data_IF_579142735903
#
_entry.id   IF_579142735903
#
_cell.length_a   1.000
_cell.length_b   1.000
_cell.length_c   1.000
_cell.angle_alpha   90.00
_cell.angle_beta   90.00
_cell.angle_gamma   90.00
#
_symmetry.space_group_name_H-M   'P 1'
#
loop_
_entity.id
_entity.type
_entity.pdbx_description
1 polymer ?
#
# COMPACT_ATOMS: atom_id res chain seq x y z
N UNK A 1 -47.72 34.08 21.33
CA UNK A 1 -46.15 33.94 22.02
C UNK A 1 -45.34 33.16 21.36
N UNK A 2 -45.90 31.80 20.74
CA UNK A 2 -44.70 30.54 20.00
C UNK A 2 -44.09 31.17 19.36
N UNK A 3 -44.15 31.50 18.17
CA UNK A 3 -43.37 31.97 16.81
C UNK A 3 -41.85 32.90 17.26
N UNK A 4 -42.12 33.16 18.26
CA UNK A 4 -40.64 34.14 18.66
C UNK A 4 -39.63 33.37 18.96
N UNK A 5 -40.03 32.05 20.25
CA UNK A 5 -39.30 30.96 20.26
C UNK A 5 -38.12 30.36 19.94
N UNK A 6 -38.74 30.28 18.37
CA UNK A 6 -37.56 29.66 16.95
C UNK A 6 -37.05 30.58 16.36
N UNK A 7 -36.77 31.43 16.77
CA UNK A 7 -36.22 32.30 15.95
C UNK A 7 -34.22 32.15 16.55
N UNK A 8 -34.17 32.08 17.74
CA UNK A 8 -32.91 31.61 18.30
C UNK A 8 -32.58 30.56 17.83
N UNK A 9 -32.68 29.60 17.79
CA UNK A 9 -32.82 28.07 17.57
C UNK A 9 -32.18 28.38 16.01
N UNK A 10 -32.27 28.49 15.19
CA UNK A 10 -31.91 28.98 13.79
C UNK A 10 -30.50 29.36 14.30
N UNK A 11 -30.34 30.59 15.21
CA UNK A 11 -28.57 30.65 14.91
C UNK A 11 -27.78 29.62 16.04
N UNK A 12 -28.32 28.74 16.82
CA UNK A 12 -27.51 27.66 17.68
C UNK A 12 -27.47 27.02 16.36
N UNK A 13 -27.95 26.24 15.53
CA UNK A 13 -28.08 25.59 14.73
C UNK A 13 -27.28 25.37 13.70
N UNK A 14 -27.28 26.99 13.13
CA UNK A 14 -25.89 27.48 12.00
C UNK A 14 -24.60 27.25 12.74
N UNK A 15 -24.77 27.70 14.25
CA UNK A 15 -23.19 27.38 15.13
C UNK A 15 -22.81 25.76 15.05
N UNK A 16 -23.92 24.92 15.29
CA UNK A 16 -23.86 23.37 15.44
C UNK A 16 -22.89 23.29 13.87
N UNK A 17 -23.98 23.16 12.74
CA UNK A 17 -23.39 23.10 11.43
C UNK A 17 -22.17 23.68 11.30
N UNK A 18 -21.72 24.92 11.71
CA UNK A 18 -20.36 25.65 10.98
C UNK A 18 -19.01 24.53 11.97
N UNK A 19 -19.57 23.60 12.74
CA UNK A 19 -18.66 22.47 13.42
C UNK A 19 -18.73 20.78 13.07
N UNK A 20 -20.24 20.83 12.98
CA UNK A 20 -20.20 19.20 12.74
C UNK A 20 -20.12 19.32 11.08
N UNK A 21 -20.49 20.01 10.24
CA UNK A 21 -19.93 20.05 8.61
C UNK A 21 -18.69 19.81 8.31
N UNK A 22 -17.95 20.37 8.63
CA UNK A 22 -15.82 20.07 8.85
C UNK A 22 -15.92 19.03 9.02
N UNK A 23 -16.48 18.01 10.35
CA UNK A 23 -15.81 16.83 10.99
C UNK A 23 -16.33 15.99 9.98
N UNK A 24 -18.37 15.99 9.42
CA UNK A 24 -18.12 15.07 9.13
C UNK A 24 -17.49 15.00 7.59
N UNK A 25 -16.80 16.35 6.83
CA UNK A 25 -16.49 16.41 5.41
C UNK A 25 -15.04 15.38 5.98
N UNK A 26 -14.14 15.66 6.97
CA UNK A 26 -13.25 15.03 7.36
C UNK A 26 -13.59 13.54 7.50
N UNK A 27 -14.18 13.12 8.15
CA UNK A 27 -14.41 11.37 8.36
C UNK A 27 -14.64 10.84 6.92
N UNK A 28 -15.56 12.02 5.78
CA UNK A 28 -15.47 11.18 4.35
C UNK A 28 -14.55 11.27 3.98
N UNK A 29 -13.32 12.29 3.75
CA UNK A 29 -12.14 12.10 3.38
C UNK A 29 -11.37 11.49 3.89
N UNK A 30 -11.65 10.66 4.89
CA UNK A 30 -10.76 9.90 5.71
C UNK A 30 -11.32 8.53 5.46
N UNK A 31 -12.71 7.84 4.96
CA UNK A 31 -13.22 6.98 4.23
C UNK A 31 -12.83 6.68 3.15
N UNK A 32 -12.49 7.56 2.17
CA UNK A 32 -11.90 7.90 0.30
C UNK A 32 -10.92 6.97 0.66
N UNK A 33 -9.73 7.89 1.47
CA UNK A 33 -8.27 7.50 1.30
C UNK A 33 -8.14 6.28 2.07
N UNK A 34 -9.16 5.78 3.13
CA UNK A 34 -8.45 4.70 3.68
C UNK A 34 -9.40 3.23 2.31
N UNK A 35 -10.02 3.71 1.50
CA UNK A 35 -10.48 2.99 0.75
C UNK A 35 -9.58 2.62 -0.65
N UNK A 36 -8.80 3.54 -0.60
CA UNK A 36 -7.85 3.34 -1.97
C UNK A 36 -6.40 2.81 -0.94
N UNK A 37 -6.36 3.16 -0.16
CA UNK A 37 -5.34 2.42 0.92
C UNK A 37 -5.48 0.93 1.01
N UNK A 38 -6.33 0.23 1.22
CA UNK A 38 -7.42 -0.92 1.06
C UNK A 38 -7.30 -1.51 -0.25
N UNK A 39 -7.71 -0.87 -0.99
CA UNK A 39 -7.31 -0.97 -2.55
C UNK A 39 -5.94 -1.64 -2.87
N UNK A 40 -4.66 -0.83 -2.67
CA UNK A 40 -3.77 -0.97 -3.27
C UNK A 40 -3.30 -2.05 -2.78
N UNK A 41 -3.33 -1.57 -1.17
CA UNK A 41 -2.78 -3.35 -0.35
C UNK A 41 -3.43 -4.55 -0.86
N UNK A 42 -4.62 -4.40 -1.24
CA UNK A 42 -5.52 -5.42 -2.09
C UNK A 42 -5.06 -6.08 -3.42
N UNK A 43 -4.19 -5.01 -4.16
CA UNK A 43 -3.95 -5.15 -5.36
C UNK A 43 -2.12 -5.82 -5.26
N UNK A 44 -1.68 -5.01 -4.48
CA UNK A 44 -0.18 -5.83 -4.39
C UNK A 44 0.00 -6.95 -3.85
N UNK A 45 -1.11 -7.29 -2.74
CA UNK A 45 -1.30 -8.65 -2.00
C UNK A 45 -1.66 -10.15 -3.25
N UNK A 46 -2.64 -9.46 -4.39
CA UNK A 46 -2.96 -10.19 -5.10
C UNK A 46 -1.72 -10.57 -6.36
N UNK A 47 -1.12 -9.39 -6.79
CA UNK A 47 0.15 -9.53 -7.52
C UNK A 47 1.61 -10.30 -6.94
N UNK A 48 1.78 -10.27 -5.48
CA UNK A 48 2.82 -10.46 -4.85
C UNK A 48 2.57 -12.16 -4.80
N UNK A 49 1.48 -13.07 -4.74
CA UNK A 49 0.97 -14.45 -4.20
C UNK A 49 1.07 -14.47 -5.87
N UNK A 50 0.71 -14.11 -6.51
CA UNK A 50 0.45 -14.60 -8.07
C UNK A 50 1.83 -14.46 -8.62
N UNK A 51 2.57 -13.80 -8.41
CA UNK A 51 3.94 -13.91 -8.65
C UNK A 51 5.03 -14.53 -8.08
N UNK A 52 4.62 -15.28 -6.68
CA UNK A 52 5.42 -15.94 -5.86
C UNK A 52 4.84 -17.33 -6.49
N UNK A 53 3.82 -17.77 -6.93
CA UNK A 53 3.09 -19.32 -7.48
C UNK A 53 4.28 -18.93 -8.68
N UNK A 54 3.93 -18.17 -9.74
CA UNK A 54 4.55 -18.26 -11.11
C UNK A 54 5.90 -18.44 -11.03
N UNK A 55 6.83 -17.84 -9.98
CA UNK A 55 8.12 -17.92 -9.30
C UNK A 55 8.27 -19.66 -9.05
N UNK A 56 7.58 -20.03 -8.47
CA UNK A 56 8.01 -21.36 -7.89
C UNK A 56 7.20 -22.57 -9.32
N UNK A 57 6.49 -22.27 -9.86
CA UNK A 57 6.10 -23.08 -11.38
C UNK A 57 7.97 -23.22 -12.18
N UNK A 58 8.06 -21.85 -12.15
CA UNK A 58 9.71 -21.69 -12.84
C UNK A 58 11.22 -22.07 -11.76
N UNK A 59 10.82 -22.16 -10.85
CA UNK A 59 11.89 -22.85 -9.88
C UNK A 59 12.82 -21.07 -9.78
N UNK A 60 12.13 -20.25 -10.06
CA UNK A 60 13.71 -19.37 -10.18
C UNK A 60 12.78 -17.55 -9.83
N UNK A 61 13.04 -16.53 -8.93
CA UNK A 61 12.58 -15.59 -9.41
C UNK A 61 13.64 -14.47 -9.84
N UNK A 62 13.56 -14.29 -11.45
CA UNK A 62 14.27 -14.16 -11.87
C UNK A 62 14.00 -12.21 -12.03
N UNK A 63 15.14 -11.20 -12.46
CA UNK A 63 15.10 -10.12 -13.03
C UNK A 63 13.75 -9.94 -13.61
N UNK A 64 13.23 -10.40 -14.64
CA UNK A 64 12.15 -10.24 -15.58
C UNK A 64 10.88 -10.91 -14.72
N UNK A 65 10.68 -11.40 -13.83
CA UNK A 65 9.48 -12.12 -12.84
C UNK A 65 9.46 -10.74 -12.31
N UNK A 66 10.34 -10.07 -11.31
CA UNK A 66 10.52 -9.22 -10.53
C UNK A 66 10.13 -7.92 -11.35
N UNK A 67 10.66 -7.63 -12.97
CA UNK A 67 10.08 -6.52 -13.57
C UNK A 67 8.75 -6.49 -14.12
N UNK A 68 8.40 -7.72 -14.58
CA UNK A 68 6.62 -7.46 -14.28
C UNK A 68 5.95 -7.43 -13.09
N UNK A 69 6.13 -7.96 -11.95
CA UNK A 69 5.43 -7.46 -10.64
C UNK A 69 5.99 -6.28 -10.76
N UNK A 70 6.88 -5.36 -10.80
CA UNK A 70 6.73 -3.85 -10.62
C UNK A 70 5.99 -3.07 -11.62
N UNK A 71 6.01 -3.32 -12.92
CA UNK A 71 4.96 -2.97 -14.00
C UNK A 71 3.69 -3.09 -13.48
N UNK A 72 2.81 -4.45 -13.31
CA UNK A 72 1.45 -4.36 -12.60
C UNK A 72 1.68 -4.18 -11.38
N UNK A 73 2.20 -4.14 -10.41
CA UNK A 73 2.46 -3.07 -9.32
C UNK A 73 1.87 -1.51 -9.59
N UNK A 74 2.73 -0.65 -11.02
CA UNK A 74 2.88 0.57 -11.26
C UNK A 74 1.24 0.59 -11.80
N UNK A 75 0.90 -0.22 -12.87
CA UNK A 75 -0.27 -0.05 -13.70
C UNK A 75 -1.67 -0.20 -12.91
N UNK A 76 -1.57 -0.87 -11.50
CA UNK A 76 -3.01 -1.39 -10.86
C UNK A 76 -3.08 -0.45 -9.53
N UNK A 77 -1.81 0.13 -9.26
CA UNK A 77 -1.91 0.97 -7.98
C UNK A 77 -2.51 2.31 -7.86
N UNK A 78 -3.00 2.47 -7.01
CA UNK A 78 -3.72 4.35 -7.11
C UNK A 78 -2.75 5.01 -6.91
N UNK A 79 -2.07 5.77 -7.28
CA UNK A 79 -0.98 7.27 -7.60
C UNK A 79 0.53 6.23 -7.44
N UNK A 80 0.66 5.65 -8.30
CA UNK A 80 1.62 5.29 -8.60
C UNK A 80 2.91 6.00 -8.86
N UNK A 81 2.51 7.05 -10.05
CA UNK A 81 2.93 8.16 -10.68
C UNK A 81 4.04 8.99 -9.73
N UNK A 82 5.18 8.81 -9.27
CA UNK A 82 6.04 9.38 -8.89
C UNK A 82 6.93 8.55 -8.23
N UNK A 83 6.84 7.18 -8.26
CA UNK A 83 7.78 5.91 -7.33
C UNK A 83 8.44 5.66 -8.51
N UNK A 84 9.67 5.76 -7.52
CA UNK A 84 10.98 4.33 -8.41
C UNK A 84 10.45 2.97 -7.87
N UNK A 85 11.25 2.10 -9.14
CA UNK A 85 11.10 0.92 -8.63
C UNK A 85 12.05 0.12 -8.63
N UNK A 86 12.64 0.02 -7.63
CA UNK A 86 14.49 -1.10 -7.55
C UNK A 86 13.22 -2.63 -7.09
N UNK A 87 14.11 -3.49 -8.01
CA UNK A 87 13.50 -4.55 -8.08
C UNK A 87 14.91 -5.50 -8.22
N UNK A 88 15.79 -4.79 -7.51
CA UNK A 88 17.15 -5.51 -7.79
C UNK A 88 17.66 -6.26 -6.38
N UNK A 89 16.88 -6.52 -5.57
CA UNK A 89 17.62 -7.33 -4.05
C UNK A 89 16.93 -8.44 -3.79
N UNK A 90 18.28 -9.45 -2.74
CA UNK A 90 17.62 -10.21 -2.17
C UNK A 90 16.71 -9.84 -0.91
N UNK A 91 17.21 -8.96 -0.21
CA UNK A 91 17.22 -8.77 1.16
C UNK A 91 16.42 -7.80 1.22
N UNK A 92 16.15 -6.94 2.37
CA UNK A 92 15.54 -6.03 2.80
C UNK A 92 16.27 -5.07 2.59
N UNK A 93 15.84 -3.60 1.88
CA UNK A 93 17.01 -2.55 1.79
C UNK A 93 16.72 -1.99 3.10
N UNK A 94 18.25 -1.23 3.85
CA UNK A 94 18.74 -1.09 4.73
C UNK A 94 18.57 0.36 5.09
N UNK A 95 17.90 1.36 3.79
CA UNK A 95 17.88 2.64 3.95
C UNK A 95 16.75 2.64 3.14
N UNK A 96 15.44 2.82 3.92
CA UNK A 96 14.02 2.80 3.35
C UNK A 96 13.84 4.35 2.31
N UNK A 97 14.04 4.46 1.42
CA UNK A 97 13.69 5.57 0.61
C UNK A 97 12.12 5.77 0.40
N UNK A 98 11.73 7.35 0.35
CA UNK A 98 10.06 7.49 0.78
C UNK A 98 9.64 7.33 -0.84
N UNK A 99 10.35 7.86 -1.46
CA UNK A 99 9.95 7.74 -3.08
C UNK A 99 9.83 6.34 -3.89
N UNK A 100 10.65 4.88 -3.29
CA UNK A 100 11.13 4.16 -3.71
C UNK A 100 10.07 2.78 -3.25
N UNK A 101 9.44 1.95 -4.22
CA UNK A 101 8.85 1.11 -4.12
C UNK A 101 9.93 0.02 -3.99
N UNK A 102 9.92 -0.92 -2.94
CA UNK A 102 11.62 -2.37 -3.24
C UNK A 102 10.80 -3.47 -3.29
N UNK A 103 11.19 -4.27 -4.49
CA UNK A 103 10.95 -5.82 -4.77
C UNK A 103 12.04 -6.48 -4.40
N UNK A 104 11.76 -7.38 -3.10
CA UNK A 104 12.89 -8.41 -2.71
C UNK A 104 12.65 -9.81 -1.89
N UNK A 105 13.44 -10.85 -2.37
CA UNK A 105 13.00 -11.76 -2.16
C UNK A 105 14.20 -13.03 -2.26
N UNK A 106 13.95 -14.08 -2.95
CA UNK A 106 15.07 -15.07 -3.31
C UNK A 106 15.37 -14.67 -4.11
N UNK A 107 17.22 -14.97 -4.40
CA UNK A 107 18.23 -14.50 -5.14
C UNK A 107 17.94 -14.95 -6.57
N UNK A 108 17.90 -13.92 -7.58
CA UNK A 108 17.23 -13.45 -8.75
C UNK A 108 18.29 -14.68 -10.02
N UNK A 109 19.77 -14.85 -9.28
CA UNK A 109 20.83 -16.20 -9.95
C UNK A 109 20.74 -17.02 -9.41
N UNK A 110 19.95 -17.72 -8.30
CA UNK A 110 19.62 -18.47 -7.92
C UNK A 110 18.59 -19.87 -8.09
N UNK A 111 18.65 -20.66 -8.59
CA UNK A 111 17.48 -21.83 -8.95
C UNK A 111 17.24 -22.32 -7.64
N UNK A 112 15.83 -22.38 -7.40
CA UNK A 112 15.38 -23.42 -6.17
C UNK A 112 14.47 -24.37 -6.27
N UNK A 113 15.72 -25.74 -5.50
CA UNK A 113 15.21 -26.96 -5.52
C UNK A 113 13.16 -27.20 -4.96
N UNK A 114 13.05 -28.56 -5.50
CA UNK A 114 12.00 -28.69 -5.70
C UNK A 114 11.66 -28.82 -3.65
N UNK A 115 10.76 -28.54 -3.40
CA UNK A 115 10.23 -28.34 -1.75
C UNK A 115 11.06 -27.49 -0.89
N UNK A 116 12.18 -26.56 -1.96
CA UNK A 116 12.50 -25.20 -0.99
C UNK A 116 11.29 -23.93 -1.31
N UNK A 117 11.38 -22.99 -0.55
CA UNK A 117 10.59 -21.90 -0.69
C UNK A 117 11.17 -20.20 -1.65
N UNK A 118 10.27 -20.23 -2.47
CA UNK A 118 10.64 -18.80 -2.92
C UNK A 118 10.01 -17.51 -2.23
N UNK A 119 10.24 -17.03 -1.77
CA UNK A 119 10.00 -15.59 -1.19
C UNK A 119 10.08 -14.52 -2.03
N UNK A 120 8.64 -13.89 -1.80
CA UNK A 120 8.47 -12.53 -2.86
C UNK A 120 8.08 -11.60 -1.71
N UNK A 121 8.87 -10.61 -1.89
CA UNK A 121 8.27 -9.46 -0.71
C UNK A 121 8.15 -7.87 -1.85
N UNK A 122 7.15 -6.98 -0.90
CA UNK A 122 7.29 -6.00 -1.63
C UNK A 122 6.94 -5.22 -0.22
N UNK A 123 8.17 -4.01 -0.56
CA UNK A 123 7.53 -2.33 0.40
C UNK A 123 7.28 -1.44 -0.11
N UNK A 124 6.19 -1.28 -0.46
CA UNK A 124 5.61 0.10 -0.74
C UNK A 124 4.83 1.23 0.25
N UNK A 125 5.70 2.27 0.07
CA UNK A 125 5.18 4.10 0.57
C UNK A 125 3.88 3.79 0.04
N UNK A 126 3.41 4.61 1.07
CA UNK A 126 1.90 5.15 0.89
C UNK A 126 1.88 6.59 1.44
N UNK A 127 1.11 7.53 0.42
CA UNK A 127 1.37 8.78 1.08
C UNK A 127 -0.54 9.36 0.91
N UNK A 128 -1.23 9.53 2.27
CA UNK A 128 -2.06 10.26 1.97
C UNK A 128 -2.73 11.38 0.95
N UNK A 129 -3.26 11.88 0.12
CA UNK A 129 -3.53 12.80 -0.95
C UNK A 129 -3.94 14.47 0.21
N UNK A 130 -4.88 14.13 0.69
CA UNK A 130 -5.14 15.59 2.00
C UNK A 130 -4.27 15.47 3.36
N UNK A 131 -3.77 16.67 3.22
CA UNK A 131 -2.59 17.36 4.44
C UNK A 131 -3.16 16.58 5.30
N UNK A 132 -4.65 17.21 5.53
CA UNK A 132 -4.94 17.00 7.23
C UNK A 132 -4.85 15.64 7.75
N UNK A 133 -5.32 14.70 6.64
CA UNK A 133 -5.35 13.24 7.08
C UNK A 133 -3.40 12.99 7.43
N UNK A 134 -2.59 13.46 6.30
CA UNK A 134 -1.56 12.91 6.47
C UNK A 134 -0.49 13.49 7.68
N UNK A 135 -1.19 14.51 8.07
CA UNK A 135 -0.37 14.90 9.23
C UNK A 135 -0.79 14.45 10.94
N UNK A 136 -2.29 14.11 10.53
CA UNK A 136 -2.82 13.64 11.97
C UNK A 136 -2.77 11.92 12.14
N UNK A 137 -2.03 11.33 10.54
CA UNK A 137 -2.06 10.36 10.77
C UNK A 137 -0.09 9.83 11.12
N UNK A 138 0.99 10.87 10.47
CA UNK A 138 1.81 10.89 10.98
C UNK A 138 2.12 11.22 12.42
N UNK A 139 1.50 12.15 13.38
CA UNK A 139 1.17 12.20 14.50
C UNK A 139 0.84 11.20 15.28
N UNK A 140 0.12 10.23 14.88
CA UNK A 140 -0.72 9.41 15.78
C UNK A 140 0.29 7.80 16.13
N UNK A 141 0.99 7.86 14.87
CA UNK A 141 1.59 6.31 14.21
C UNK A 141 3.15 6.62 14.78
N UNK A 142 3.76 8.21 14.99
CA UNK A 142 4.39 8.20 14.96
C UNK A 142 5.76 7.34 13.97
N UNK A 143 5.36 7.51 12.88
CA UNK A 143 6.16 7.17 11.60
C UNK A 143 6.40 8.18 10.72
N UNK A 144 7.83 8.64 10.18
CA UNK A 144 7.81 9.24 9.10
C UNK A 144 6.78 8.97 8.03
N UNK A 145 6.88 8.00 7.45
CA UNK A 145 6.23 7.26 6.32
C UNK A 145 5.88 6.30 6.50
N UNK A 146 4.05 6.24 6.08
CA UNK A 146 3.39 4.77 5.82
C UNK A 146 3.75 3.88 5.15
N UNK A 147 4.24 2.33 5.31
CA UNK A 147 4.73 1.46 4.29
C UNK A 147 3.57 0.55 3.98
N UNK A 148 3.28 -0.09 3.27
CA UNK A 148 2.69 -0.95 2.55
C UNK A 148 4.09 -2.45 2.92
N UNK A 149 3.84 -3.27 3.56
CA UNK A 149 4.59 -3.99 3.52
C UNK A 149 3.73 -5.64 3.38
N UNK A 150 3.87 -6.39 1.93
CA UNK A 150 3.26 -7.83 1.63
C UNK A 150 4.04 -8.63 1.57
N UNK A 151 4.36 -9.96 1.92
CA UNK A 151 5.27 -10.87 1.95
C UNK A 151 4.46 -11.97 1.21
N UNK A 152 4.58 -12.89 0.28
CA UNK A 152 4.19 -14.17 -0.38
C UNK A 152 5.15 -15.25 -0.26
N UNK A 153 4.89 -16.27 -0.26
CA UNK A 153 5.68 -17.55 -0.32
C UNK A 153 5.40 -18.65 -0.51
N UNK A 154 6.06 -19.45 -1.93
CA UNK A 154 5.37 -20.67 -2.38
C UNK A 154 6.94 -21.69 -2.82
N UNK A 155 6.49 -22.89 -2.80
CA UNK A 155 6.91 -24.11 -3.06
C UNK A 155 7.49 -24.18 -4.31
N UNK A 156 8.57 -24.52 -4.54
CA UNK A 156 8.90 -24.51 -5.58
C UNK A 156 8.62 -25.68 -6.28
N UNK A 157 8.57 -26.04 -7.70
CA UNK A 157 7.77 -27.35 -8.51
C UNK A 157 9.01 -27.63 -9.41
N UNK A 158 10.11 -26.81 -9.71
CA UNK A 158 11.18 -27.30 -10.27
C UNK A 158 11.98 -28.67 -10.02
N UNK A 159 12.24 -29.73 -10.27
CA UNK A 159 13.57 -29.96 -9.88
C UNK A 159 14.63 -30.27 -10.61
N UNK A 160 15.74 -30.02 -9.86
CA UNK A 160 17.19 -29.35 -10.41
C UNK A 160 18.19 -30.80 -10.19
N UNK A 161 18.48 -31.04 -11.42
CA UNK A 161 19.27 -32.38 -10.76
C UNK A 161 21.17 -31.89 -10.65
#
# INVERSE_FOLDING_TARGET
>A
MFKRLHKDRRGQVFIEALIVIPLLFMIFCFVIEMGYLMYNWSVINYYVCNTAEAAATRGQFTSEVRAQLAAKVSDWTVNSQGYNYDAGSDSPPGALDNDTVYIYGTDMDTPVQRGSYINVNISYPWRFKFFLIDSLMSYVVSEESLRLKVNAAAQSEVFIE
#
